data_IF_686960593943
#
_entry.id   IF_686960593943
#
_cell.length_a   1.000
_cell.length_b   1.000
_cell.length_c   1.000
_cell.angle_alpha   90.00
_cell.angle_beta   90.00
_cell.angle_gamma   90.00
#
_symmetry.space_group_name_H-M   'P 1'
#
loop_
_entity.id
_entity.type
_entity.pdbx_description
1 polymer ?
#
# COMPACT_ATOMS: atom_id res chain seq x y z
N UNK A 1 10.58 -0.78 -21.72
CA UNK A 1 9.44 -0.78 -20.24
C UNK A 1 10.58 -0.14 -19.38
N UNK A 2 9.95 -0.02 -18.38
CA UNK A 2 10.29 0.71 -17.08
C UNK A 2 10.12 0.07 -16.18
N UNK A 3 11.14 -0.04 -15.00
CA UNK A 3 11.09 -0.91 -13.91
C UNK A 3 10.72 -0.03 -12.17
N UNK A 4 10.54 1.30 -12.87
CA UNK A 4 9.77 1.75 -12.10
C UNK A 4 8.17 1.79 -12.30
N UNK A 5 7.40 2.49 -10.87
CA UNK A 5 6.29 2.80 -11.53
C UNK A 5 5.94 4.56 -11.78
N UNK A 6 5.42 5.19 -13.40
CA UNK A 6 6.01 5.57 -13.30
C UNK A 6 4.43 6.76 -13.70
N UNK A 7 4.04 6.37 -13.49
CA UNK A 7 2.59 6.99 -13.39
C UNK A 7 2.76 8.63 -12.59
N UNK A 8 1.53 9.45 -13.48
CA UNK A 8 1.83 10.59 -12.53
C UNK A 8 1.14 10.52 -11.06
N UNK A 9 1.54 11.46 -10.09
CA UNK A 9 1.45 11.08 -8.48
C UNK A 9 -0.07 11.91 -8.95
N UNK A 10 -0.87 11.57 -7.57
CA UNK A 10 -2.71 12.07 -7.39
C UNK A 10 -2.18 12.62 -6.66
N UNK A 11 -3.30 13.35 -5.90
CA UNK A 11 -3.66 14.37 -4.41
C UNK A 11 -4.43 12.71 -3.89
N UNK A 12 -3.99 12.54 -2.81
CA UNK A 12 -4.42 11.71 -1.93
C UNK A 12 -6.08 12.33 -1.16
N UNK A 13 -6.50 12.43 -1.92
CA UNK A 13 -8.14 12.78 -1.85
C UNK A 13 -9.35 12.07 -1.80
N UNK A 14 -10.55 12.09 -1.16
CA UNK A 14 -11.50 11.01 -1.40
C UNK A 14 -12.00 10.83 -2.31
N UNK A 15 -12.30 12.11 -3.20
CA UNK A 15 -13.05 12.13 -4.73
C UNK A 15 -11.52 10.89 -5.36
N UNK A 16 -10.36 11.54 -5.57
CA UNK A 16 -9.46 10.64 -6.38
C UNK A 16 -9.26 9.01 -5.84
N UNK A 17 -9.66 9.01 -5.04
CA UNK A 17 -9.85 7.24 -4.28
C UNK A 17 -10.95 6.85 -5.05
N UNK A 18 -12.49 7.19 -5.09
CA UNK A 18 -13.66 6.94 -5.29
C UNK A 18 -13.54 6.85 -6.86
N UNK A 19 -12.29 7.61 -7.38
CA UNK A 19 -12.06 7.16 -9.14
C UNK A 19 -11.30 6.25 -9.42
N UNK A 20 -11.37 5.43 -8.14
CA UNK A 20 -9.76 4.27 -8.39
C UNK A 20 -10.86 2.86 -8.86
N UNK A 21 -10.43 1.99 -9.46
CA UNK A 21 -11.51 1.04 -10.14
C UNK A 21 -10.91 -0.11 -8.48
N UNK A 22 -11.96 -1.27 -8.32
CA UNK A 22 -11.67 -2.21 -7.44
C UNK A 22 -10.79 -3.39 -8.29
N UNK A 23 -9.43 -3.24 -8.97
CA UNK A 23 -9.12 -4.19 -9.47
C UNK A 23 -8.09 -4.05 -8.30
N UNK A 24 -6.73 -5.27 -8.76
CA UNK A 24 -5.47 -5.74 -8.47
C UNK A 24 -4.59 -4.95 -8.96
N UNK A 25 -3.57 -5.01 -8.33
CA UNK A 25 -2.08 -4.09 -8.48
C UNK A 25 -1.48 -4.12 -7.53
N UNK A 26 -0.70 -2.77 -7.60
CA UNK A 26 0.57 -2.18 -6.87
C UNK A 26 0.72 -0.75 -6.77
N UNK A 27 0.57 0.29 -5.79
CA UNK A 27 0.62 1.18 -5.58
C UNK A 27 1.99 1.65 -4.60
N UNK A 28 2.03 2.90 -5.23
CA UNK A 28 2.84 4.05 -4.29
C UNK A 28 2.78 5.16 -3.43
N UNK A 29 2.70 5.44 -2.22
CA UNK A 29 2.61 6.40 -1.32
C UNK A 29 3.50 7.65 -1.67
N UNK A 30 3.23 8.70 -1.44
CA UNK A 30 4.03 9.82 -1.36
C UNK A 30 3.90 10.59 -0.24
N UNK A 31 5.07 11.27 0.33
CA UNK A 31 4.70 12.90 0.75
C UNK A 31 4.68 13.99 0.47
N UNK A 32 4.71 14.83 0.76
CA UNK A 32 4.40 16.26 0.70
C UNK A 32 5.42 16.69 -0.30
N UNK A 33 6.63 15.92 -0.39
CA UNK A 33 7.57 16.39 -1.40
C UNK A 33 7.81 15.15 -2.50
N UNK A 34 6.64 14.55 -2.69
CA UNK A 34 6.56 13.31 -3.75
C UNK A 34 7.77 12.21 -3.16
N UNK A 35 8.45 12.25 -2.61
CA UNK A 35 8.94 11.24 -1.78
C UNK A 35 7.91 9.78 -1.50
N UNK A 36 8.75 8.81 -2.22
CA UNK A 36 8.04 6.92 -1.59
C UNK A 36 8.27 7.02 -0.36
N UNK A 37 6.94 6.84 0.26
CA UNK A 37 6.84 6.27 1.64
C UNK A 37 6.51 4.95 2.38
N UNK A 38 5.49 4.68 1.02
CA UNK A 38 5.55 3.54 1.16
C UNK A 38 5.05 3.13 -0.16
N UNK A 39 4.82 1.36 -0.65
CA UNK A 39 5.24 0.70 -1.68
C UNK A 39 3.69 -0.82 -0.83
N UNK A 40 2.68 -0.65 -2.08
CA UNK A 40 1.76 -2.03 -1.51
C UNK A 40 0.90 -2.36 -2.18
N UNK A 41 0.43 -3.52 -1.98
CA UNK A 41 -0.59 -4.13 -3.27
C UNK A 41 -1.70 -4.62 -2.86
N UNK A 42 -2.94 -4.61 -3.74
CA UNK A 42 -3.81 -4.98 -3.90
C UNK A 42 -4.07 -6.53 -4.23
N UNK A 43 -4.23 -7.32 -3.46
CA UNK A 43 -4.08 -9.11 -3.99
C UNK A 43 -5.45 -9.32 -3.62
N UNK A 44 -5.28 -10.47 -3.92
CA UNK A 44 -6.83 -11.33 -4.21
C UNK A 44 -7.57 -11.54 -2.77
N UNK A 45 -7.10 -11.16 -1.87
CA UNK A 45 -7.27 -10.54 -0.14
C UNK A 45 -8.28 -9.19 -0.28
N UNK A 46 -7.28 -8.66 -0.86
CA UNK A 46 -7.86 -6.87 -1.11
C UNK A 46 -9.51 -6.70 -0.76
N UNK A 47 -10.35 -6.37 0.05
CA UNK A 47 -12.09 -5.59 -0.40
C UNK A 47 -11.71 -4.40 -1.78
N UNK A 48 -12.42 -4.50 -2.37
CA UNK A 48 -12.50 -3.45 -2.96
C UNK A 48 -11.44 -3.09 -4.03
N UNK A 49 -10.26 -3.78 -3.96
CA UNK A 49 -9.02 -3.90 -4.86
C UNK A 49 -8.07 -2.33 -4.60
N UNK A 50 -7.36 -2.07 -5.10
CA UNK A 50 -7.14 -0.72 -5.35
C UNK A 50 -7.66 0.46 -4.53
N UNK A 51 -8.57 0.55 -4.87
CA UNK A 51 -10.11 1.46 -3.85
C UNK A 51 -9.86 1.18 -2.48
N UNK A 52 -10.28 0.37 -2.27
CA UNK A 52 -10.09 -0.55 -0.93
C UNK A 52 -8.91 0.03 0.12
N UNK A 53 -7.89 -0.65 -0.66
CA UNK A 53 -6.52 -0.22 0.36
C UNK A 53 -6.25 1.00 -0.16
N UNK A 54 -6.72 1.81 -1.07
CA UNK A 54 -5.93 3.49 -0.85
C UNK A 54 -7.05 4.09 0.21
N UNK A 55 -8.21 3.57 0.41
CA UNK A 55 -8.97 4.23 1.52
C UNK A 55 -8.29 3.82 2.98
N UNK A 56 -7.59 2.64 3.00
CA UNK A 56 -6.90 2.46 4.35
C UNK A 56 -5.75 3.52 4.77
N UNK A 57 -5.16 4.28 3.52
CA UNK A 57 -4.03 5.10 3.86
C UNK A 57 -4.38 6.48 3.39
N UNK A 58 -5.64 6.99 3.52
CA UNK A 58 -6.05 8.47 3.48
C UNK A 58 -5.39 9.41 4.15
N UNK A 59 -5.13 9.04 5.47
CA UNK A 59 -4.40 10.00 6.25
C UNK A 59 -3.63 9.84 6.11
N UNK A 60 -3.03 8.98 5.57
CA UNK A 60 -1.34 8.89 5.85
C UNK A 60 -0.31 9.29 4.75
N UNK A 61 -1.02 9.57 3.60
CA UNK A 61 0.57 9.96 2.33
C UNK A 61 -0.66 11.17 2.02
N UNK A 62 0.04 11.62 1.05
CA UNK A 62 -0.27 12.76 0.39
C UNK A 62 -0.16 12.79 -0.93
N UNK A 63 -0.12 12.21 -1.80
CA UNK A 63 0.07 11.63 -2.71
C UNK A 63 0.14 9.69 -2.95
N UNK A 64 -0.50 9.74 -4.52
CA UNK A 64 -0.93 7.97 -4.03
C UNK A 64 -0.66 8.08 -5.82
N UNK A 65 -0.12 6.72 -6.20
CA UNK A 65 0.16 6.40 -7.22
C UNK A 65 -0.18 4.82 -8.00
N UNK A 66 -1.15 4.29 -8.95
CA UNK A 66 -1.24 3.00 -8.81
C UNK A 66 -1.44 2.23 -10.07
N UNK A 67 -1.08 0.93 -9.97
CA UNK A 67 -0.68 0.31 -11.64
C UNK A 67 -1.61 -1.07 -11.26
N UNK A 68 -2.64 -0.86 -12.11
CA UNK A 68 -3.46 -2.38 -12.34
C UNK A 68 -2.46 -3.25 -13.23
N UNK A 69 -2.10 -4.27 -12.45
CA UNK A 69 -1.16 -5.52 -12.93
C UNK A 69 -1.90 -6.90 -11.95
N UNK A 70 -2.21 -7.95 -12.98
CA UNK A 70 -2.86 -9.37 -12.22
C UNK A 70 -1.47 -9.98 -11.91
N UNK A 71 -0.20 -9.65 -12.37
CA UNK A 71 0.97 -10.34 -11.45
C UNK A 71 1.69 -9.18 -10.60
N UNK A 72 0.25 -8.59 -9.78
CA UNK A 72 0.80 -7.84 -8.73
C UNK A 72 2.08 -8.56 -7.82
N UNK A 73 1.98 -9.76 -6.85
CA UNK A 73 2.92 -10.15 -6.62
C UNK A 73 4.22 -10.03 -6.46
N UNK A 74 4.37 -10.29 -7.99
CA UNK A 74 5.99 -9.66 -8.80
C UNK A 74 6.21 -8.71 -8.99
N UNK A 75 5.34 -7.84 -9.18
CA UNK A 75 5.35 -6.46 -9.53
C UNK A 75 6.13 -5.98 -8.69
N UNK A 76 5.21 -6.41 -7.00
CA UNK A 76 5.59 -5.80 -5.87
C UNK A 76 6.84 -5.51 -5.68
N UNK A 77 7.56 -7.55 -5.34
CA UNK A 77 8.63 -7.30 -5.30
C UNK A 77 9.51 -6.40 -5.98
N UNK A 78 9.56 -6.70 -7.87
CA UNK A 78 10.14 -5.87 -8.39
C UNK A 78 10.30 -3.90 -7.20
N UNK A 79 8.91 -3.71 -7.62
CA UNK A 79 9.39 -2.08 -6.49
C UNK A 79 10.12 -1.71 -5.39
N UNK A 80 9.77 -2.86 -4.80
CA UNK A 80 10.77 -2.80 -3.82
C UNK A 80 12.05 -3.42 -3.79
N UNK A 81 12.46 -3.67 -4.77
CA UNK A 81 13.87 -4.15 -4.66
C UNK A 81 14.62 -2.96 -5.42
N UNK A 82 13.95 -2.34 -6.54
CA UNK A 82 14.12 -0.77 -6.77
C UNK A 82 14.50 0.21 -6.17
N UNK A 83 13.49 0.25 -4.87
CA UNK A 83 13.46 1.17 -4.56
C UNK A 83 14.86 0.88 -3.50
N UNK A 84 15.11 -0.44 -2.77
CA UNK A 84 15.92 -0.29 -2.01
C UNK A 84 17.54 -0.34 -2.90
N UNK A 85 17.18 -0.49 -4.16
CA UNK A 85 18.49 -0.12 -4.81
C UNK A 85 18.62 1.09 -5.12
N UNK A 86 17.73 1.93 -5.48
CA UNK A 86 18.05 2.92 -5.38
C UNK A 86 18.37 4.41 -4.09
N UNK A 87 18.02 3.74 -3.01
CA UNK A 87 17.99 4.56 -1.90
C UNK A 87 18.39 3.71 -0.79
N UNK A 88 19.18 2.34 -0.55
CA UNK A 88 19.80 2.02 0.07
C UNK A 88 19.12 1.40 1.14
N UNK A 89 17.36 1.52 1.75
CA UNK A 89 16.43 1.01 2.25
C UNK A 89 15.61 0.84 1.46
N UNK A 90 14.26 0.22 2.30
CA UNK A 90 13.27 0.39 2.08
C UNK A 90 12.15 1.52 2.32
N UNK A 91 10.86 1.50 1.82
CA UNK A 91 10.37 2.79 1.95
C UNK A 91 10.23 2.83 4.13
N UNK A 92 9.80 4.33 4.37
CA UNK A 92 9.72 4.41 5.56
C UNK A 92 8.92 3.46 6.38
N UNK A 93 7.62 4.10 5.79
CA UNK A 93 6.66 3.11 6.03
C UNK A 93 6.49 1.60 5.83
N UNK A 94 7.30 0.96 5.35
CA UNK A 94 7.00 -0.23 4.97
C UNK A 94 8.08 -1.37 6.07
N UNK A 95 8.86 -0.61 6.56
CA UNK A 95 9.68 -0.65 7.64
C UNK A 95 9.44 0.09 9.27
N UNK A 96 8.13 0.44 8.99
CA UNK A 96 7.38 0.46 10.73
C UNK A 96 6.29 -0.52 10.97
N UNK A 97 6.52 -0.64 12.23
CA UNK A 97 6.00 -1.92 12.37
C UNK A 97 4.05 -1.36 12.82
N UNK A 98 4.33 -0.19 13.53
CA UNK A 98 2.99 0.12 14.24
C UNK A 98 2.11 0.42 13.13
N UNK A 99 2.85 1.51 11.46
CA UNK A 99 1.69 1.49 10.96
C UNK A 99 1.67 -0.30 9.79
N UNK A 100 2.17 -0.68 9.72
CA UNK A 100 1.82 -2.17 9.08
C UNK A 100 0.59 -2.70 9.75
N UNK A 101 1.20 -2.58 11.37
CA UNK A 101 0.07 -3.37 12.31
C UNK A 101 -1.79 -2.74 12.42
N UNK A 102 -1.81 -1.61 11.78
CA UNK A 102 -3.00 -1.08 11.60
C UNK A 102 -3.74 -1.14 10.26
N UNK A 103 -2.84 -1.75 9.64
CA UNK A 103 -3.88 -1.59 8.00
C UNK A 103 -4.45 -3.37 7.85
N UNK A 104 -4.31 -4.05 8.94
CA UNK A 104 -4.20 -5.75 9.02
C UNK A 104 -5.93 -5.76 8.69
N UNK A 105 -6.13 -6.70 8.57
CA UNK A 105 -7.02 -7.35 8.79
C UNK A 105 -7.69 -8.04 8.77
N UNK A 106 -7.23 -8.25 8.98
CA UNK A 106 -8.16 -8.28 8.87
C UNK A 106 -8.26 -8.99 8.88
N UNK A 107 -7.70 -9.12 8.91
CA UNK A 107 -7.56 -8.61 9.11
C UNK A 107 -7.68 -8.49 9.16
N UNK A 108 -7.49 -8.86 9.07
CA UNK A 108 -7.17 -8.66 9.77
C UNK A 108 -7.59 -9.03 9.54
N UNK A 109 -7.80 -9.88 9.37
CA UNK A 109 -8.21 -9.67 10.16
C UNK A 109 -8.20 -10.07 10.53
N UNK A 110 -8.21 -10.35 10.16
CA UNK A 110 -8.39 -10.71 10.53
C UNK A 110 -8.19 -11.24 10.97
N UNK A 111 -8.14 -11.84 10.96
CA UNK A 111 -7.56 -11.35 11.87
C UNK A 111 -7.89 -11.45 12.21
N UNK A 112 -7.75 -12.05 12.61
CA UNK A 112 -6.89 -12.03 13.14
C UNK A 112 -6.59 -11.35 13.85
N UNK A 113 -7.01 -11.84 14.02
CA UNK A 113 -6.35 -11.93 14.81
C UNK A 113 -6.63 -11.24 15.41
N UNK A 114 -6.72 -12.42 15.31
CA UNK A 114 -6.21 -11.97 16.23
C UNK A 114 -6.11 -11.79 16.92
N UNK A 115 -6.33 -12.03 16.69
CA UNK A 115 -6.06 -10.92 17.71
C UNK A 115 -5.48 -10.95 18.05
N UNK A 116 -5.58 -11.23 18.07
CA UNK A 116 -5.42 -10.89 18.97
C UNK A 116 -5.25 -10.68 19.40
N UNK A 117 -5.29 -11.22 18.84
CA UNK A 117 -5.04 -10.17 19.53
C UNK A 117 -4.92 -10.14 19.77
N UNK A 118 -4.86 -10.56 19.78
CA UNK A 118 -4.86 -10.07 20.71
C UNK A 118 -4.73 -10.17 20.80
N UNK A 119 -5.12 -10.03 20.55
CA UNK A 119 -4.77 -9.50 21.36
C UNK A 119 -4.45 -9.17 21.55
N UNK A 120 -4.57 -9.79 21.53
CA UNK A 120 -4.48 -9.45 22.40
C UNK A 120 -4.25 -9.50 23.02
N UNK A 121 -4.74 -9.56 22.48
CA UNK A 121 -4.14 -9.03 22.95
C UNK A 121 -4.41 -8.49 23.26
N UNK A 122 -4.50 -9.01 23.12
CA UNK A 122 -4.31 -8.88 23.95
C UNK A 122 -3.71 -8.52 24.21
N UNK A 123 -4.23 -8.87 24.11
CA UNK A 123 -4.06 -7.87 24.01
C UNK A 123 -4.17 -8.25 24.56
#
# INVERSE_FOLDING_TARGET
MSIRLEKPWQPMTQENINDLSGQLGVYELGDESEQVIYIGLADARSKFGLRGEMQQHLSSARYFRCEVNMAYSTRYQELLMVFQADKGRLPELNSDPGYLGRLSPLGNDSGQHDTELDKTPED
#
